data_IF_844418566727
#
_entry.id   IF_844418566727
#
_cell.length_a   1.000
_cell.length_b   1.000
_cell.length_c   1.000
_cell.angle_alpha   90.00
_cell.angle_beta   90.00
_cell.angle_gamma   90.00
#
_symmetry.space_group_name_H-M   'P 1'
#
loop_
_entity.id
_entity.type
_entity.pdbx_description
1 polymer ?
#
# COMPACT_ATOMS: atom_id res chain seq x y z
N UNK A 1 -14.51 -2.44 13.21
CA UNK A 1 -12.89 -2.36 12.94
C UNK A 1 -11.80 -2.83 12.71
N UNK A 2 -12.69 -3.62 11.49
CA UNK A 2 -11.75 -4.69 10.23
C UNK A 2 -11.59 -3.22 9.16
N UNK A 3 -12.37 -2.72 8.86
CA UNK A 3 -12.22 -1.90 7.91
C UNK A 3 -11.06 -0.98 7.97
N UNK A 4 -10.53 0.04 9.08
CA UNK A 4 -9.43 0.50 9.30
C UNK A 4 -8.02 0.14 9.39
N UNK A 5 -7.91 -1.44 9.90
CA UNK A 5 -6.81 -2.37 10.22
C UNK A 5 -6.75 -2.90 8.88
N UNK A 6 -7.68 -3.13 7.78
CA UNK A 6 -7.45 -3.07 6.06
C UNK A 6 -6.96 -2.17 5.10
N UNK A 7 -7.41 -0.94 5.52
CA UNK A 7 -7.09 0.34 4.95
C UNK A 7 -5.85 0.70 5.46
N UNK A 8 -5.36 0.62 6.56
CA UNK A 8 -3.56 0.75 7.05
C UNK A 8 -2.52 -0.16 6.02
N UNK A 9 -2.85 -1.64 6.57
CA UNK A 9 -2.30 -2.46 5.88
C UNK A 9 -2.28 -2.25 4.35
N UNK A 10 -3.21 -2.40 3.72
CA UNK A 10 -2.94 -1.23 2.25
C UNK A 10 -2.02 -0.28 2.07
N UNK A 11 -2.37 0.44 2.63
CA UNK A 11 -1.72 2.18 2.58
C UNK A 11 0.08 1.57 3.11
N UNK A 12 0.06 0.59 3.97
CA UNK A 12 1.76 0.45 4.08
C UNK A 12 2.36 -0.58 2.92
N UNK A 13 1.83 -1.67 2.95
CA UNK A 13 1.79 -2.41 1.78
C UNK A 13 2.22 -1.32 0.18
N UNK A 14 1.52 -0.39 -0.06
CA UNK A 14 1.78 0.91 -1.12
C UNK A 14 2.96 0.96 -1.03
N UNK A 15 3.21 1.75 0.61
CA UNK A 15 4.08 2.78 0.79
C UNK A 15 5.72 1.77 0.92
N UNK A 16 5.63 0.58 0.82
CA UNK A 16 6.73 -0.54 0.63
C UNK A 16 6.97 -1.00 -0.25
N UNK A 17 6.06 -0.82 -1.65
CA UNK A 17 5.94 -1.15 -2.75
C UNK A 17 7.43 -1.17 -3.57
N UNK A 18 7.72 0.15 -3.40
CA UNK A 18 8.79 1.00 -4.04
C UNK A 18 10.12 0.37 -3.71
N UNK A 19 10.70 0.95 -1.81
CA UNK A 19 11.70 -0.20 -1.49
C UNK A 19 12.31 -1.37 -1.87
N UNK A 20 11.34 -2.42 -1.62
CA UNK A 20 10.94 -3.32 -1.70
C UNK A 20 11.27 -3.69 -3.27
N UNK A 21 10.91 -3.46 -4.02
CA UNK A 21 10.87 -3.35 -5.60
C UNK A 21 12.40 -3.10 -5.76
N UNK A 22 12.89 -1.93 -5.33
CA UNK A 22 14.30 -1.41 -5.72
C UNK A 22 15.87 -2.55 -4.96
N UNK A 23 14.90 -3.21 -4.04
CA UNK A 23 15.93 -4.09 -3.28
C UNK A 23 15.46 -5.29 -4.18
N UNK A 24 14.58 -5.54 -4.37
CA UNK A 24 14.46 -6.75 -5.37
C UNK A 24 15.05 -7.07 -6.58
N UNK A 25 14.97 -5.63 -7.04
CA UNK A 25 16.20 -5.91 -8.28
C UNK A 25 17.38 -5.90 -8.17
N UNK A 26 17.92 -5.20 -7.29
CA UNK A 26 19.60 -5.02 -6.17
C UNK A 26 19.83 -6.63 -6.19
N UNK A 27 19.04 -7.19 -5.19
CA UNK A 27 18.86 -8.83 -5.17
C UNK A 27 18.94 -9.78 -6.23
N UNK A 28 18.05 -9.88 -7.34
CA UNK A 28 18.27 -10.51 -8.45
C UNK A 28 19.27 -10.12 -9.44
N UNK A 29 20.02 -8.76 -9.30
CA UNK A 29 21.30 -8.66 -9.88
C UNK A 29 23.02 -9.12 -9.47
N UNK A 30 22.36 -9.23 -8.17
CA UNK A 30 23.80 -9.94 -7.29
C UNK A 30 23.95 -11.32 -7.62
N UNK A 31 22.60 -11.99 -8.07
CA UNK A 31 22.81 -13.63 -8.05
C UNK A 31 21.83 -14.04 -7.19
N UNK A 32 20.64 -13.17 -6.03
CA UNK A 32 20.42 -14.08 -5.08
C UNK A 32 18.60 -13.94 -5.49
N UNK A 33 18.23 -14.14 -6.40
CA UNK A 33 17.00 -14.29 -7.15
C UNK A 33 15.63 -14.50 -6.00
N UNK A 34 16.37 -15.86 -5.40
CA UNK A 34 15.44 -16.57 -4.40
C UNK A 34 14.87 -15.59 -3.14
N UNK A 35 16.07 -14.96 -2.49
CA UNK A 35 15.79 -13.46 -1.39
C UNK A 35 14.62 -12.52 -1.66
N UNK A 36 15.03 -12.11 -3.02
CA UNK A 36 14.43 -11.45 -4.05
C UNK A 36 12.88 -11.67 -3.66
N UNK A 37 12.33 -12.86 -4.10
CA UNK A 37 11.47 -13.99 -4.30
C UNK A 37 10.57 -13.86 -3.30
N UNK A 38 11.07 -14.01 -2.11
CA UNK A 38 10.82 -13.89 -0.59
C UNK A 38 10.37 -12.27 -0.31
N UNK A 39 11.24 -11.39 -0.38
CA UNK A 39 10.69 -10.61 -0.13
C UNK A 39 9.48 -9.64 -0.34
N UNK A 40 9.38 -10.06 -1.67
CA UNK A 40 7.92 -9.71 -2.61
C UNK A 40 6.78 -10.29 -1.80
N UNK A 41 6.81 -11.83 -1.67
CA UNK A 41 6.25 -13.04 -1.45
C UNK A 41 5.60 -11.93 -0.24
N UNK A 42 6.35 -11.84 0.78
CA UNK A 42 6.15 -11.14 1.83
C UNK A 42 5.07 -9.84 1.36
N UNK A 43 5.57 -9.24 0.99
CA UNK A 43 4.99 -7.78 0.52
C UNK A 43 3.34 -8.15 0.04
N UNK A 44 3.46 -9.02 -1.08
CA UNK A 44 2.35 -9.32 -1.78
C UNK A 44 0.87 -10.40 -0.83
N UNK A 45 1.06 -10.66 0.42
CA UNK A 45 0.30 -10.79 1.64
C UNK A 45 0.62 -12.82 1.20
N UNK A 46 1.43 -13.41 1.01
CA UNK A 46 1.50 -14.65 0.50
C UNK A 46 1.46 -14.91 -0.71
N UNK A 47 2.07 -15.90 -1.67
CA UNK A 47 2.08 -16.60 -2.63
C UNK A 47 3.51 -16.57 -3.09
N UNK A 48 3.30 -17.35 -4.66
CA UNK A 48 5.03 -17.84 -4.85
C UNK A 48 5.77 -16.46 -5.43
N UNK A 49 6.53 -15.97 -5.05
CA UNK A 49 7.60 -15.04 -5.36
C UNK A 49 7.86 -15.19 -6.92
N UNK A 50 7.87 -14.15 -7.58
CA UNK A 50 8.36 -13.89 -9.03
C UNK A 50 9.94 -14.18 -8.92
N UNK A 51 10.21 -14.98 -9.70
CA UNK A 51 11.86 -14.96 -10.28
C UNK A 51 12.41 -14.38 -11.06
N UNK A 52 13.45 -14.35 -11.86
CA UNK A 52 14.25 -13.76 -13.04
C UNK A 52 13.66 -12.15 -13.36
N UNK A 53 13.57 -12.56 -14.86
CA UNK A 53 13.03 -11.89 -15.70
C UNK A 53 11.19 -11.01 -15.48
N UNK A 54 10.52 -11.93 -15.02
CA UNK A 54 9.23 -11.42 -14.52
C UNK A 54 9.34 -10.42 -13.23
N UNK A 55 10.03 -11.00 -12.17
CA UNK A 55 10.52 -9.73 -11.26
C UNK A 55 10.98 -8.21 -11.70
N UNK A 56 11.75 -8.54 -12.54
CA UNK A 56 12.11 -7.73 -13.06
C UNK A 56 11.32 -6.75 -14.10
N UNK A 57 10.79 -7.00 -14.87
CA UNK A 57 9.24 -6.77 -15.57
C UNK A 57 8.79 -5.76 -14.87
N UNK A 58 8.08 -6.67 -13.78
CA UNK A 58 7.50 -6.10 -12.65
C UNK A 58 7.93 -4.78 -11.86
N UNK A 59 9.36 -4.67 -11.89
CA UNK A 59 9.66 -3.66 -10.89
C UNK A 59 9.87 -2.39 -11.96
N UNK A 60 10.20 -2.77 -13.18
CA UNK A 60 10.51 -1.70 -13.93
C UNK A 60 8.97 -1.34 -14.20
N UNK A 61 8.36 -2.35 -14.92
CA UNK A 61 6.94 -1.52 -15.34
C UNK A 61 5.96 -0.86 -14.63
N UNK A 62 6.14 -1.44 -12.84
CA UNK A 62 5.79 -0.94 -11.69
C UNK A 62 6.28 0.51 -11.25
N UNK A 63 7.52 0.98 -11.42
CA UNK A 63 8.35 1.65 -10.78
C UNK A 63 7.52 3.32 -10.77
N UNK A 64 6.26 3.78 -11.97
CA UNK A 64 5.92 4.70 -11.51
C UNK A 64 4.68 4.90 -10.66
N UNK A 65 3.69 3.42 -10.32
CA UNK A 65 3.22 3.44 -9.37
C UNK A 65 3.55 2.86 -8.11
N UNK A 66 4.18 2.58 -8.14
CA UNK A 66 5.46 2.40 -6.32
C UNK A 66 5.64 3.33 -6.31
N UNK A 67 6.46 4.39 -6.87
CA UNK A 67 6.89 5.73 -6.53
C UNK A 67 5.75 6.64 -5.80
N UNK A 68 4.73 6.73 -7.14
CA UNK A 68 3.19 7.47 -6.59
C UNK A 68 2.36 7.28 -5.49
N UNK A 69 2.49 6.11 -5.07
CA UNK A 69 2.26 5.47 -3.93
C UNK A 69 3.52 5.89 -2.62
N UNK A 70 4.33 5.49 -2.86
CA UNK A 70 5.41 6.28 -2.21
C UNK A 70 5.26 7.57 -1.34
N UNK A 71 5.42 8.37 -2.49
CA UNK A 71 5.27 9.96 -2.24
C UNK A 71 4.14 10.17 -1.72
N UNK A 72 2.74 9.76 -1.92
CA UNK A 72 1.62 9.85 -1.23
C UNK A 72 1.26 9.21 0.02
N UNK A 73 1.89 8.20 0.15
CA UNK A 73 1.43 7.53 1.62
C UNK A 73 2.80 8.50 2.50
N UNK A 74 3.72 8.82 1.66
CA UNK A 74 4.65 9.03 2.57
C UNK A 74 4.75 10.96 2.96
N UNK A 75 3.58 11.75 2.25
CA UNK A 75 3.35 12.73 2.20
C UNK A 75 1.71 13.09 3.20
N UNK A 76 1.27 12.04 3.15
CA UNK A 76 0.27 11.67 4.65
C UNK A 76 0.92 11.07 5.61
N UNK A 77 1.75 10.40 5.79
CA UNK A 77 2.39 10.54 6.89
C UNK A 77 3.01 11.42 7.60
N UNK A 78 4.49 12.17 6.58
CA UNK A 78 4.78 13.83 7.07
C UNK A 78 3.66 15.12 7.67
N UNK A 79 2.47 14.82 6.67
CA UNK A 79 1.50 15.81 7.67
C UNK A 79 0.85 15.37 8.59
N UNK A 80 0.50 14.12 8.90
CA UNK A 80 0.17 13.91 10.25
C UNK A 80 0.88 13.79 10.77
N UNK A 81 2.15 13.69 11.16
CA UNK A 81 3.29 14.56 11.74
C UNK A 81 3.06 15.63 12.50
N UNK A 82 2.97 16.34 11.38
CA UNK A 82 3.12 18.00 11.41
C UNK A 82 1.68 18.23 12.00
N UNK A 83 0.95 17.88 11.42
CA UNK A 83 -0.31 18.69 11.97
C UNK A 83 -0.91 18.07 13.50
N UNK A 84 -1.08 16.73 13.72
CA UNK A 84 -1.07 16.44 14.68
C UNK A 84 0.07 16.80 15.95
N UNK A 85 1.21 16.97 15.67
CA UNK A 85 2.35 17.18 16.25
C UNK A 85 2.26 18.98 16.51
N UNK A 86 1.27 19.99 15.92
CA UNK A 86 1.18 21.21 15.77
C UNK A 86 1.64 22.35 17.15
N UNK A 87 1.04 21.43 18.23
CA UNK A 87 1.29 22.08 19.81
C UNK A 87 3.22 22.07 19.56
N UNK A 88 3.53 21.28 19.70
CA UNK A 88 4.99 20.82 19.94
C UNK A 88 5.70 21.88 18.95
N UNK A 89 5.84 21.79 17.56
CA UNK A 89 6.38 22.73 16.70
C UNK A 89 5.92 23.80 16.29
N UNK A 90 4.70 23.97 16.83
CA UNK A 90 4.61 25.77 16.77
C UNK A 90 4.60 26.86 17.89
N UNK A 91 5.07 25.91 19.26
CA UNK A 91 4.41 26.55 20.35
C UNK A 91 5.19 27.70 20.19
N UNK A 92 6.37 28.11 20.60
CA UNK A 92 6.90 29.12 20.08
C UNK A 92 7.14 30.78 18.66
N UNK A 93 5.58 30.33 17.96
CA UNK A 93 5.75 30.76 17.57
C UNK A 93 3.94 31.84 17.44
N UNK A 94 3.71 32.87 16.69
CA UNK A 94 2.62 33.89 16.89
C UNK A 94 1.20 32.93 16.04
N UNK A 95 0.69 32.53 16.98
CA UNK A 95 -0.14 31.21 16.28
C UNK A 95 -1.55 32.18 16.19
N UNK A 96 -1.84 33.38 16.97
CA UNK A 96 -3.05 33.75 17.27
C UNK A 96 -3.46 34.35 16.20
N UNK A 97 -3.31 34.98 14.69
CA UNK A 97 -3.48 35.16 13.49
C UNK A 97 -3.90 34.34 13.03
N UNK A 98 -3.30 32.56 14.06
CA UNK A 98 -3.52 31.60 12.72
C UNK A 98 -5.06 31.12 12.43
N UNK A 99 -5.23 30.26 12.05
CA UNK A 99 -6.40 29.75 11.94
C UNK A 99 -7.30 28.81 13.22
N UNK A 100 -8.28 29.08 13.62
CA UNK A 100 -8.60 28.46 14.71
C UNK A 100 -7.79 29.40 16.01
N UNK A 101 -7.48 30.31 15.81
CA UNK A 101 -6.79 31.51 16.92
C UNK A 101 -8.11 31.80 17.49
N UNK A 102 -7.93 32.34 18.80
CA UNK A 102 -6.27 32.83 19.12
C UNK A 102 -5.63 32.11 20.38
N UNK A 103 -6.28 30.82 20.47
CA UNK A 103 -5.80 29.59 21.32
C UNK A 103 -4.86 28.56 20.29
N UNK A 104 -4.08 28.10 21.06
CA UNK A 104 -3.40 27.38 20.47
C UNK A 104 -4.38 25.56 20.57
N UNK A 105 -5.15 25.76 21.05
CA UNK A 105 -5.89 24.57 21.38
C UNK A 105 -7.13 24.98 19.81
N UNK A 106 -7.33 25.78 19.80
CA UNK A 106 -8.10 25.93 18.43
C UNK A 106 -7.18 26.24 17.07
N UNK A 107 -6.09 26.32 17.08
CA UNK A 107 -5.33 26.19 15.89
C UNK A 107 -4.84 25.06 15.53
N UNK A 108 -4.84 23.90 16.49
CA UNK A 108 -4.39 22.79 16.82
C UNK A 108 -6.09 21.73 16.54
N UNK A 109 -6.94 22.28 16.94
CA UNK A 109 -8.39 21.24 16.52
C UNK A 109 -8.96 21.64 15.22
N UNK A 110 -8.33 22.97 14.19
CA UNK A 110 -8.72 23.01 13.43
C UNK A 110 -7.74 22.27 12.23
N UNK A 111 -6.49 22.19 12.51
CA UNK A 111 -5.34 21.74 11.65
C UNK A 111 -5.37 20.24 12.06
N UNK A 112 -5.50 19.58 12.83
CA UNK A 112 -5.98 18.28 13.36
C UNK A 112 -7.21 17.68 12.35
N UNK A 113 -8.68 18.24 12.77
CA UNK A 113 -9.54 18.25 12.13
C UNK A 113 -9.32 18.03 10.27
N UNK A 114 -8.95 19.40 10.09
CA UNK A 114 -8.99 19.62 8.43
C UNK A 114 -8.10 18.32 7.90
N UNK A 115 -7.21 18.27 8.80
CA UNK A 115 -6.28 17.32 8.29
C UNK A 115 -6.77 15.76 8.27
N UNK A 116 -7.52 15.33 9.46
CA UNK A 116 -8.15 14.06 9.75
C UNK A 116 -9.31 13.59 8.52
N UNK A 117 -9.82 14.80 8.00
CA UNK A 117 -10.64 14.77 6.68
C UNK A 117 -9.81 14.55 5.81
N UNK A 118 -9.12 15.59 5.20
CA UNK A 118 -8.13 15.45 4.07
C UNK A 118 -7.42 13.75 3.71
N UNK A 119 -7.29 12.98 5.12
CA UNK A 119 -6.32 11.87 5.42
C UNK A 119 -7.64 10.97 5.13
N UNK A 120 -8.80 10.83 5.47
CA UNK A 120 -9.68 9.92 5.36
C UNK A 120 -9.78 9.93 3.62
N UNK A 121 -9.93 11.07 2.83
CA UNK A 121 -9.87 11.06 1.29
C UNK A 121 -9.55 10.45 0.66
N UNK A 122 -7.70 10.68 1.01
CA UNK A 122 -6.50 10.61 0.59
C UNK A 122 -6.18 8.82 0.68
N UNK A 123 -7.05 8.16 1.76
CA UNK A 123 -6.34 6.72 1.98
C UNK A 123 -7.85 5.99 1.05
N UNK A 124 -9.36 6.84 1.25
CA UNK A 124 -10.32 5.91 0.69
C UNK A 124 -9.93 6.25 -0.43
N UNK A 125 -9.52 7.08 -1.25
CA UNK A 125 -9.45 7.03 -3.44
C UNK A 125 -8.40 6.88 -3.21
N UNK A 126 -7.13 7.75 -3.63
CA UNK A 126 -6.19 7.74 -3.95
C UNK A 126 -5.14 6.65 -3.84
N UNK A 127 -5.15 6.26 -2.51
CA UNK A 127 -4.12 5.07 -2.12
C UNK A 127 -4.68 3.57 -2.48
N UNK A 128 -6.41 3.19 -2.39
CA UNK A 128 -6.88 2.65 -2.86
C UNK A 128 -7.02 2.15 -4.42
N UNK A 129 -6.50 3.28 -4.74
CA UNK A 129 -6.31 3.56 -6.93
C UNK A 129 -5.23 2.98 -6.90
N UNK A 130 -3.96 3.25 -6.69
CA UNK A 130 -2.99 2.90 -6.42
C UNK A 130 -2.69 1.39 -6.21
N UNK A 131 -3.24 0.86 -5.02
CA UNK A 131 -3.15 -0.30 -4.54
C UNK A 131 -3.91 -1.40 -5.53
N UNK A 132 -4.89 -0.78 -6.28
CA UNK A 132 -5.30 -1.45 -7.42
C UNK A 132 -4.68 -1.70 -8.63
N UNK A 133 -4.02 -0.64 -8.81
CA UNK A 133 -3.06 -0.23 -10.34
C UNK A 133 -1.98 -1.37 -10.26
N UNK A 134 -1.57 -1.38 -8.88
CA UNK A 134 -0.30 -2.34 -8.09
C UNK A 134 -0.66 -3.88 -8.22
N UNK A 135 -1.97 -4.38 -7.65
CA UNK A 135 -2.31 -5.55 -7.79
C UNK A 135 -2.40 -6.08 -9.63
N UNK A 136 -3.84 -5.34 -10.36
CA UNK A 136 -4.00 -5.49 -11.80
C UNK A 136 -2.14 -5.45 -12.54
N UNK A 137 -1.33 -5.15 -12.13
CA UNK A 137 0.17 -5.04 -13.10
C UNK A 137 1.01 -6.35 -12.38
N UNK A 138 0.84 -6.78 -10.91
CA UNK A 138 1.25 -8.25 -10.47
C UNK A 138 0.58 -9.28 -10.86
N UNK A 139 -0.87 -9.30 -11.59
CA UNK A 139 -2.04 -10.22 -12.32
C UNK A 139 -1.33 -10.44 -13.43
N UNK A 140 -1.08 -9.27 -14.28
CA UNK A 140 -0.68 -9.42 -15.87
C UNK A 140 0.48 -10.08 -15.94
N UNK A 141 1.24 -9.39 -14.91
CA UNK A 141 2.68 -10.30 -14.64
C UNK A 141 3.23 -11.51 -14.30
N UNK A 142 2.02 -12.01 -13.77
CA UNK A 142 1.79 -13.49 -12.97
C UNK A 142 1.55 -14.55 -13.98
N UNK A 143 0.32 -14.01 -14.81
CA UNK A 143 -0.12 -13.98 -16.03
C UNK A 143 -1.30 -15.54 -15.15
N UNK A 144 -1.43 -15.25 -13.90
CA UNK A 144 -2.63 -16.03 -13.04
C UNK A 144 -3.67 -15.62 -14.12
N UNK A 145 -4.32 -16.76 -14.68
CA UNK A 145 -5.97 -16.26 -15.03
C UNK A 145 -6.67 -17.01 -13.70
N UNK A 146 -7.41 -15.76 -12.91
CA UNK A 146 -8.19 -16.53 -12.32
C UNK A 146 -9.53 -17.51 -12.51
N UNK A 147 -8.44 -19.12 -12.07
CA UNK A 147 -10.06 -20.30 -12.30
C UNK A 147 -10.75 -20.00 -11.87
N UNK A 148 -11.75 -19.83 -12.09
CA UNK A 148 -13.00 -19.74 -11.10
C UNK A 148 -13.02 -20.96 -10.50
N UNK A 149 -13.45 -20.72 -8.89
CA UNK A 149 -13.14 -21.79 -8.23
C UNK A 149 -14.38 -23.07 -8.29
N UNK A 150 -15.11 -22.90 -9.70
CA UNK A 150 -16.62 -23.40 -10.09
C UNK A 150 -16.39 -24.77 -10.04
N UNK A 151 -14.48 -25.45 -10.29
CA UNK A 151 -14.46 -27.14 -11.26
C UNK A 151 -14.51 -27.74 -9.58
N UNK A 152 -13.98 -27.30 -8.38
CA UNK A 152 -13.65 -28.26 -7.41
C UNK A 152 -14.75 -29.18 -6.64
N UNK A 153 -16.26 -28.83 -6.99
CA UNK A 153 -17.54 -29.53 -6.24
C UNK A 153 -18.28 -29.90 -7.29
N UNK A 154 -17.81 -30.29 -8.40
CA UNK A 154 -18.46 -31.14 -9.52
C UNK A 154 -18.35 -32.70 -9.61
N UNK A 155 -16.93 -33.04 -8.96
CA UNK A 155 -16.41 -34.40 -9.49
C UNK A 155 -17.00 -35.24 -8.40
N UNK A 156 -17.58 -35.44 -7.87
CA UNK A 156 -17.94 -36.33 -6.06
C UNK A 156 -19.23 -36.77 -6.88
N UNK A 157 -19.75 -36.77 -7.60
CA UNK A 157 -21.31 -37.10 -8.10
C UNK A 157 -21.40 -38.20 -8.76
N UNK A 158 -20.08 -38.70 -9.96
CA UNK A 158 -20.33 -39.70 -10.99
C UNK A 158 -19.23 -41.14 -10.02
N UNK A 159 -18.86 -41.31 -9.28
CA UNK A 159 -18.20 -42.44 -8.15
C UNK A 159 -19.15 -43.01 -7.74
N UNK A 160 -20.53 -42.70 -7.37
CA UNK A 160 -21.38 -43.74 -6.59
C UNK A 160 -22.60 -44.48 -7.35
N UNK A 161 -22.19 -44.92 -8.68
CA UNK A 161 -23.78 -45.62 -9.25
C UNK A 161 -23.54 -46.96 -8.48
N UNK A 162 -24.28 -47.57 -7.76
CA UNK A 162 -24.25 -49.12 -7.55
C UNK A 162 -24.09 -50.28 -8.83
N UNK A 163 -23.49 -51.46 -8.68
CA UNK A 163 -23.78 -52.11 -9.60
C UNK A 163 -25.17 -53.78 -9.45
#
# INVERSE_FOLDING_TARGET
MPTIRRTVLTAARAFLALPAGLAAVVLTLTGQPGRAARLRARLAGGGEGWTGGRALGRAVLGLPLDAAAFVLVGYALFNSVRNFGYPIWYLDTDYHQAWGGPTMAGVWAVHATGWLLCLAVVLHWPVRWLARGQRALDRRVTGTRHVPDRQVNEEPALAAAPR
#
